data_IF_650133838952
#
_entry.id   IF_650133838952
#
_cell.length_a   1.000
_cell.length_b   1.000
_cell.length_c   1.000
_cell.angle_alpha   90.00
_cell.angle_beta   90.00
_cell.angle_gamma   90.00
#
_symmetry.space_group_name_H-M   'P 1'
#
loop_
_entity.id
_entity.type
_entity.pdbx_description
1 polymer ?
#
# COMPACT_ATOMS: atom_id res chain seq x y z
N UNK A 1 9.08 -18.94 -13.97
CA UNK A 1 10.83 -19.79 -13.57
C UNK A 1 9.95 -19.84 -11.58
N UNK A 2 9.43 -18.90 -10.75
CA UNK A 2 9.57 -19.71 -9.51
C UNK A 2 8.09 -20.58 -9.18
N UNK A 3 7.27 -20.50 -9.97
CA UNK A 3 6.43 -21.54 -9.77
C UNK A 3 7.08 -23.27 -9.91
N UNK A 4 7.80 -23.04 -10.66
CA UNK A 4 9.00 -24.45 -10.86
C UNK A 4 9.71 -24.74 -10.12
N UNK A 5 10.57 -23.88 -9.54
CA UNK A 5 11.23 -24.42 -8.63
C UNK A 5 10.73 -24.47 -7.05
N UNK A 6 9.10 -23.99 -6.66
CA UNK A 6 8.91 -24.58 -5.93
C UNK A 6 8.12 -26.01 -6.03
N UNK A 7 7.77 -26.35 -6.87
CA UNK A 7 7.05 -27.50 -7.28
C UNK A 7 8.46 -28.61 -7.00
N UNK A 8 9.43 -28.15 -7.79
CA UNK A 8 11.18 -29.02 -6.95
C UNK A 8 10.89 -29.00 -5.55
N UNK A 9 11.40 -28.06 -5.26
CA UNK A 9 11.18 -28.03 -3.93
C UNK A 9 10.23 -28.75 -3.17
N UNK A 10 9.52 -28.55 -3.35
CA UNK A 10 8.32 -29.81 -2.74
C UNK A 10 8.15 -31.03 -3.19
N UNK A 11 8.74 -31.62 -4.37
CA UNK A 11 8.77 -32.52 -4.96
C UNK A 11 9.99 -33.54 -4.66
N UNK A 12 11.09 -32.71 -4.05
CA UNK A 12 12.38 -33.15 -3.85
C UNK A 12 11.76 -33.22 -1.82
N UNK A 13 11.68 -32.45 -1.40
CA UNK A 13 11.66 -32.53 0.24
C UNK A 13 10.40 -33.88 0.42
N UNK A 14 9.64 -33.75 -0.13
CA UNK A 14 8.81 -34.79 -0.15
C UNK A 14 9.52 -36.69 -0.26
N UNK A 15 10.34 -36.68 -1.64
CA UNK A 15 11.49 -37.49 -1.35
C UNK A 15 12.51 -37.84 -0.46
N UNK A 16 12.91 -36.78 0.36
CA UNK A 16 14.08 -37.12 0.92
C UNK A 16 13.12 -37.43 2.27
N UNK A 17 12.16 -36.92 2.30
CA UNK A 17 11.15 -37.36 3.79
C UNK A 17 10.63 -39.28 3.81
N UNK A 18 10.13 -39.47 2.42
CA UNK A 18 10.01 -40.46 2.10
C UNK A 18 11.12 -41.97 1.99
N UNK A 19 12.48 -41.55 1.68
CA UNK A 19 13.41 -42.60 0.99
C UNK A 19 14.73 -41.93 2.20
N UNK A 20 15.02 -40.94 3.01
CA UNK A 20 15.72 -40.82 4.21
C UNK A 20 17.37 -41.04 3.60
N UNK A 21 17.34 -40.99 2.46
CA UNK A 21 19.39 -41.25 1.95
C UNK A 21 20.13 -40.09 1.98
N UNK A 22 21.16 -40.13 1.65
CA UNK A 22 21.78 -38.92 1.24
C UNK A 22 21.87 -38.51 -0.39
N UNK A 23 21.48 -39.20 -0.93
CA UNK A 23 21.16 -38.59 -2.57
C UNK A 23 20.53 -37.67 -1.99
N UNK A 24 19.01 -38.16 -2.00
CA UNK A 24 17.60 -37.56 -1.70
C UNK A 24 17.92 -36.13 -0.47
N UNK A 25 18.52 -36.25 0.15
CA UNK A 25 19.63 -35.40 1.50
C UNK A 25 19.74 -34.60 0.96
N UNK A 26 21.15 -34.69 0.15
CA UNK A 26 21.45 -32.96 -0.99
C UNK A 26 20.83 -32.72 -2.35
N UNK A 27 20.14 -33.47 -2.18
CA UNK A 27 19.00 -32.80 -3.47
C UNK A 27 17.73 -31.79 -2.48
N UNK A 28 17.30 -32.46 -1.67
CA UNK A 28 16.71 -31.61 -0.96
C UNK A 28 17.22 -30.18 -0.48
N UNK A 29 18.74 -30.58 0.06
CA UNK A 29 19.74 -29.33 0.18
C UNK A 29 19.72 -28.13 -0.88
N UNK A 30 20.07 -28.64 -2.31
CA UNK A 30 20.22 -27.59 -3.43
C UNK A 30 18.62 -27.22 -4.12
N UNK A 31 17.50 -28.29 -3.57
CA UNK A 31 16.21 -27.41 -3.94
C UNK A 31 15.99 -26.80 -2.97
N UNK A 32 16.11 -26.51 -1.28
CA UNK A 32 16.13 -25.71 -0.55
C UNK A 32 16.45 -24.45 -0.77
N UNK A 33 17.88 -24.35 -0.81
CA UNK A 33 18.89 -23.07 -1.42
C UNK A 33 18.27 -22.55 -2.13
N UNK A 34 17.66 -23.40 -3.86
CA UNK A 34 16.72 -22.30 -4.63
C UNK A 34 15.72 -22.22 -4.64
N UNK A 35 14.69 -22.57 -3.81
CA UNK A 35 13.82 -21.86 -3.58
C UNK A 35 13.93 -20.31 -2.65
N UNK A 36 14.34 -20.69 -1.57
CA UNK A 36 14.83 -19.84 -1.04
C UNK A 36 15.98 -18.25 -1.68
N UNK A 37 16.91 -18.65 -1.91
CA UNK A 37 17.23 -17.52 -3.36
C UNK A 37 16.35 -16.66 -4.22
N UNK A 38 15.33 -18.06 -4.76
CA UNK A 38 13.83 -16.99 -5.38
C UNK A 38 13.05 -16.04 -4.67
N UNK A 39 12.99 -17.00 -3.62
CA UNK A 39 11.81 -16.10 -2.71
C UNK A 39 12.33 -14.79 -2.01
N UNK A 40 13.87 -14.50 -1.99
CA UNK A 40 14.70 -13.88 -1.82
C UNK A 40 14.53 -12.28 -3.05
N UNK A 41 15.00 -12.87 -4.07
CA UNK A 41 14.96 -12.47 -4.99
C UNK A 41 12.90 -11.80 -5.20
N UNK A 42 11.58 -12.02 -5.15
CA UNK A 42 11.15 -11.34 -5.35
C UNK A 42 10.67 -10.64 -4.57
N UNK A 43 10.99 -10.75 -2.96
CA UNK A 43 10.71 -9.53 -2.25
C UNK A 43 11.27 -8.52 -2.22
N UNK A 44 12.88 -9.01 -2.72
CA UNK A 44 13.68 -7.53 -3.10
C UNK A 44 12.97 -6.61 -4.29
N UNK A 45 12.46 -7.48 -4.97
CA UNK A 45 11.91 -6.52 -6.40
C UNK A 45 10.19 -6.39 -6.09
N UNK A 46 9.59 -6.72 -4.66
CA UNK A 46 8.26 -6.09 -4.62
C UNK A 46 8.74 -4.73 -3.46
N UNK A 47 9.64 -4.81 -2.52
CA UNK A 47 10.27 -3.79 -1.37
C UNK A 47 10.83 -2.82 -2.56
N UNK A 48 11.78 -2.62 -3.69
CA UNK A 48 11.94 -2.06 -4.84
C UNK A 48 10.68 -1.27 -5.34
N UNK A 49 9.58 -1.83 -5.92
CA UNK A 49 8.50 -1.66 -6.10
C UNK A 49 8.05 -0.88 -5.87
N UNK A 50 7.84 -1.10 -4.03
CA UNK A 50 7.06 -0.39 -3.30
C UNK A 50 7.73 0.91 -3.03
N UNK A 51 9.51 0.96 -3.04
CA UNK A 51 9.94 2.67 -2.52
C UNK A 51 9.56 3.15 -3.97
N UNK A 52 9.57 2.26 -5.19
CA UNK A 52 9.63 3.42 -6.59
C UNK A 52 8.03 4.19 -6.13
N UNK A 53 7.15 3.58 -6.31
CA UNK A 53 6.04 3.83 -6.02
C UNK A 53 5.27 4.71 -4.90
N UNK A 54 6.11 5.07 -3.54
CA UNK A 54 6.14 6.03 -2.56
C UNK A 54 6.82 6.84 -3.05
N UNK A 55 8.29 6.75 -3.75
CA UNK A 55 8.77 8.42 -4.38
C UNK A 55 7.98 9.22 -5.00
N UNK A 56 7.05 7.95 -6.11
CA UNK A 56 5.89 8.70 -7.18
C UNK A 56 5.11 9.68 -6.58
N UNK A 57 4.37 8.79 -5.21
CA UNK A 57 3.05 9.43 -4.70
C UNK A 57 3.08 10.61 -4.19
N UNK A 58 1.78 11.27 -4.60
CA UNK A 58 1.91 13.31 -3.99
C UNK A 58 0.93 12.53 -2.46
N UNK A 59 1.06 13.64 -1.65
CA UNK A 59 0.40 13.90 -0.61
C UNK A 59 0.28 13.13 0.80
N UNK A 60 1.70 12.02 0.19
CA UNK A 60 2.66 11.50 1.77
C UNK A 60 3.70 12.64 2.31
N UNK A 61 3.17 12.89 3.73
CA UNK A 61 3.97 13.83 4.49
C UNK A 61 5.71 13.70 4.34
N UNK A 62 6.28 14.32 3.75
CA UNK A 62 7.48 14.17 3.63
C UNK A 62 8.46 13.62 4.06
N UNK A 63 8.48 13.76 5.63
CA UNK A 63 9.41 13.12 6.57
C UNK A 63 8.50 11.92 6.63
N UNK A 64 7.89 11.73 6.81
CA UNK A 64 7.08 9.91 6.95
C UNK A 64 7.43 9.39 5.50
N UNK A 65 7.57 9.80 4.47
CA UNK A 65 7.69 9.37 3.47
C UNK A 65 9.41 9.23 3.50
N UNK A 66 10.28 9.86 3.76
CA UNK A 66 11.53 9.71 3.58
C UNK A 66 12.03 8.43 4.89
N UNK A 67 11.03 8.43 5.89
CA UNK A 67 11.48 7.62 7.30
C UNK A 67 10.98 6.13 6.47
N UNK A 68 9.75 5.86 5.45
CA UNK A 68 9.62 4.70 5.30
C UNK A 68 10.18 4.34 4.42
N UNK A 69 10.60 5.41 3.24
CA UNK A 69 12.12 5.05 2.56
C UNK A 69 13.09 4.54 3.14
N UNK A 70 14.07 5.12 4.14
CA UNK A 70 14.72 3.98 4.70
C UNK A 70 14.35 3.04 4.91
N UNK A 71 13.51 2.69 5.95
CA UNK A 71 13.13 1.65 6.42
C UNK A 71 12.92 0.31 4.82
N UNK A 72 12.56 0.73 3.83
CA UNK A 72 12.37 0.27 2.66
C UNK A 72 13.89 -0.60 2.50
N UNK A 73 14.62 0.55 2.23
CA UNK A 73 16.20 0.33 1.53
C UNK A 73 16.89 -0.42 2.64
N UNK A 74 16.76 -0.22 4.03
CA UNK A 74 17.88 -1.01 5.17
C UNK A 74 16.55 -2.64 4.40
N UNK A 75 15.45 -2.54 4.15
CA UNK A 75 14.72 -3.90 4.22
C UNK A 75 15.44 -4.64 2.96
N UNK A 76 15.66 -4.17 1.93
CA UNK A 76 16.35 -4.71 1.03
C UNK A 76 17.80 -4.71 1.13
N UNK A 77 18.80 -4.02 1.48
CA UNK A 77 19.98 -4.79 2.05
C UNK A 77 19.91 -5.64 2.82
N UNK A 78 19.25 -5.63 3.97
CA UNK A 78 18.95 -7.14 4.68
C UNK A 78 18.74 -7.94 3.92
N UNK A 79 17.69 -7.96 2.86
CA UNK A 79 17.26 -9.06 2.24
C UNK A 79 18.00 -9.54 1.02
N UNK A 80 19.34 -8.62 0.36
CA UNK A 80 20.72 -8.71 -0.34
C UNK A 80 21.87 -9.49 0.70
N UNK A 81 21.74 -9.24 1.72
CA UNK A 81 22.94 -9.90 2.70
C UNK A 81 22.27 -11.61 2.96
N UNK A 82 21.03 -11.32 3.19
CA UNK A 82 20.52 -13.23 3.84
C UNK A 82 20.53 -13.57 2.28
N UNK A 83 20.71 -13.06 0.71
CA UNK A 83 20.51 -13.58 -0.24
C UNK A 83 21.74 -14.55 -0.33
N UNK A 84 23.15 -13.24 0.25
CA UNK A 84 24.36 -14.01 0.12
C UNK A 84 24.77 -15.59 0.97
N UNK A 85 23.96 -15.23 2.70
CA UNK A 85 24.51 -16.13 3.33
C UNK A 85 23.56 -17.47 2.91
N UNK A 86 22.63 -17.39 2.29
CA UNK A 86 21.75 -18.39 1.45
C UNK A 86 22.62 -19.14 0.57
N UNK A 87 23.36 -18.84 -0.25
CA UNK A 87 24.15 -18.86 -1.43
C UNK A 87 25.62 -19.53 -0.67
N UNK A 88 25.88 -19.11 -0.04
CA UNK A 88 27.08 -19.67 0.57
C UNK A 88 26.84 -20.90 1.73
N UNK A 89 25.51 -20.88 1.79
CA UNK A 89 24.94 -22.70 2.61
C UNK A 89 24.82 -23.49 1.72
N UNK A 90 25.61 -24.89 2.45
CA UNK A 90 26.23 -26.08 1.17
C UNK A 90 25.66 -27.05 2.32
N UNK A 91 25.34 -26.93 3.20
CA UNK A 91 24.91 -27.87 4.33
C UNK A 91 23.28 -27.62 4.64
N UNK A 92 22.80 -29.12 5.33
CA UNK A 92 21.36 -29.01 6.01
C UNK A 92 21.31 -28.33 7.37
N UNK A 93 22.31 -27.68 7.96
CA UNK A 93 22.28 -27.09 9.34
C UNK A 93 22.20 -25.95 8.93
N UNK A 94 23.31 -25.27 8.05
CA UNK A 94 23.21 -23.98 7.43
C UNK A 94 22.43 -23.46 6.51
N UNK A 95 21.33 -24.17 5.74
CA UNK A 95 20.27 -23.98 5.23
C UNK A 95 19.25 -23.54 6.54
N UNK A 96 19.09 -24.77 7.57
CA UNK A 96 17.74 -24.51 8.72
C UNK A 96 18.37 -23.07 8.98
N UNK A 97 19.58 -22.96 9.21
CA UNK A 97 20.03 -21.35 10.25
C UNK A 97 19.54 -20.56 10.16
N UNK A 98 19.75 -20.41 8.09
CA UNK A 98 19.84 -19.21 7.57
C UNK A 98 17.73 -18.83 7.38
N UNK A 99 17.37 -20.03 7.27
CA UNK A 99 16.28 -20.19 6.87
C UNK A 99 15.11 -19.49 8.65
N UNK A 100 15.77 -20.09 9.70
CA UNK A 100 15.19 -19.70 10.77
C UNK A 100 15.22 -18.06 10.92
N UNK A 101 16.87 -17.44 10.58
CA UNK A 101 17.12 -16.24 10.71
C UNK A 101 15.65 -15.40 9.77
N UNK A 102 16.07 -15.94 8.64
CA UNK A 102 14.66 -15.14 7.44
C UNK A 102 12.96 -15.10 7.96
N UNK A 103 12.97 -16.32 8.78
CA UNK A 103 11.35 -16.47 8.99
C UNK A 103 11.18 -15.70 10.40
N UNK A 104 12.23 -15.98 11.48
CA UNK A 104 11.67 -15.40 12.48
C UNK A 104 12.09 -13.58 12.88
N UNK A 105 12.95 -13.22 12.19
CA UNK A 105 13.71 -11.83 12.14
C UNK A 105 13.27 -11.31 11.24
N UNK A 106 13.61 -11.31 9.72
CA UNK A 106 13.68 -10.64 8.57
C UNK A 106 12.06 -10.19 8.27
N UNK A 107 11.02 -12.24 8.32
CA UNK A 107 9.69 -11.69 8.04
C UNK A 107 9.22 -10.91 8.33
N UNK A 108 8.88 -10.75 9.75
CA UNK A 108 8.28 -9.54 10.42
C UNK A 108 7.75 -8.45 9.87
N UNK A 109 9.17 -8.15 9.96
CA UNK A 109 9.91 -6.38 9.41
C UNK A 109 9.59 -6.11 8.29
N UNK A 110 9.76 -7.09 7.70
CA UNK A 110 9.69 -6.98 5.71
C UNK A 110 7.70 -6.64 5.41
N UNK A 111 7.39 -7.73 6.14
CA UNK A 111 5.74 -7.34 6.64
C UNK A 111 5.31 -6.22 6.77
N UNK A 112 5.57 -5.39 8.18
CA UNK A 112 5.71 -4.30 8.82
C UNK A 112 5.89 -3.19 7.85
N UNK A 113 6.92 -2.74 7.38
CA UNK A 113 7.20 -2.22 6.33
C UNK A 113 6.27 -1.83 4.78
N UNK A 114 6.16 -3.30 4.41
CA UNK A 114 5.12 -3.11 3.42
C UNK A 114 3.91 -2.61 3.72
N UNK A 115 3.37 -3.36 4.74
CA UNK A 115 2.23 -2.42 5.63
C UNK A 115 2.30 -1.33 5.50
N UNK A 116 2.70 -0.81 6.12
CA UNK A 116 3.27 0.54 5.97
C UNK A 116 3.13 1.45 4.75
N UNK A 117 4.07 1.16 4.13
CA UNK A 117 3.78 1.68 3.05
C UNK A 117 2.50 1.70 2.17
N UNK A 118 1.90 0.71 1.96
CA UNK A 118 0.81 0.23 1.45
C UNK A 118 -0.58 1.40 1.70
N UNK A 119 -0.66 1.23 3.40
CA UNK A 119 -1.62 2.46 3.96
C UNK A 119 -1.23 3.84 3.62
N UNK A 120 0.29 4.46 4.16
CA UNK A 120 0.45 5.57 2.97
C UNK A 120 0.32 5.86 1.42
N UNK A 121 0.47 5.26 1.00
CA UNK A 121 0.72 4.84 -0.43
C UNK A 121 -1.44 5.42 -0.43
N UNK A 122 -2.24 4.41 0.29
CA UNK A 122 -3.88 4.64 0.09
C UNK A 122 -4.43 5.68 0.40
N UNK A 123 -4.01 6.82 1.60
CA UNK A 123 -4.11 7.24 2.45
C UNK A 123 -4.26 8.76 1.19
N UNK A 124 -2.69 8.45 0.92
CA UNK A 124 -2.12 9.59 0.11
C UNK A 124 -3.15 9.97 -1.56
N UNK A 125 -3.34 8.68 -1.95
CA UNK A 125 -4.17 8.56 -3.60
C UNK A 125 -5.74 9.07 -2.71
N UNK A 126 -6.38 8.70 -1.85
CA UNK A 126 -7.81 9.52 -1.75
C UNK A 126 -7.36 10.88 -1.25
N UNK A 127 -6.54 11.40 -0.49
CA UNK A 127 -6.00 12.43 -0.28
C UNK A 127 -6.35 13.55 -1.85
N UNK A 128 -5.48 12.68 -2.77
CA UNK A 128 -5.13 13.21 -3.69
C UNK A 128 -6.78 13.60 -4.71
N UNK A 129 -7.53 12.64 -4.82
CA UNK A 129 -8.59 12.83 -5.19
C UNK A 129 -9.51 13.73 -4.85
N UNK A 130 -9.65 14.37 -3.26
CA UNK A 130 -10.30 15.02 -2.08
C UNK A 130 -9.78 16.11 -2.86
N UNK A 131 -8.48 16.78 -2.61
CA UNK A 131 -7.56 17.65 -3.45
C UNK A 131 -7.96 18.21 -4.44
N UNK A 132 -8.24 17.55 -5.38
CA UNK A 132 -8.62 18.08 -6.98
C UNK A 132 -9.72 18.13 -6.95
N UNK A 133 -10.87 17.01 -6.33
CA UNK A 133 -12.23 17.30 -6.27
C UNK A 133 -12.82 18.90 -5.47
N UNK A 134 -12.03 19.19 -4.26
CA UNK A 134 -12.08 20.65 -3.88
C UNK A 134 -12.08 21.42 -4.78
N UNK A 135 -10.64 21.49 -5.32
CA UNK A 135 -10.39 22.81 -6.89
C UNK A 135 -11.09 22.64 -7.64
N UNK A 136 -11.93 21.57 -8.37
CA UNK A 136 -12.69 21.44 -9.13
C UNK A 136 -14.04 22.25 -8.82
N UNK A 137 -14.19 22.38 -7.44
CA UNK A 137 -15.73 22.46 -6.79
C UNK A 137 -15.38 24.24 -6.50
N UNK A 138 -13.76 24.84 -6.18
CA UNK A 138 -14.23 25.96 -6.27
C UNK A 138 -13.93 26.85 -7.36
N UNK A 139 -13.48 25.96 -8.36
CA UNK A 139 -13.42 26.80 -9.97
C UNK A 139 -15.26 27.16 -10.36
N UNK A 140 -16.01 25.83 -10.07
CA UNK A 140 -17.47 25.53 -10.66
C UNK A 140 -17.99 27.14 -9.48
N UNK A 141 -17.39 27.01 -8.55
CA UNK A 141 -18.43 28.08 -7.57
C UNK A 141 -18.00 29.48 -7.93
N UNK A 142 -16.88 29.82 -8.60
CA UNK A 142 -16.15 30.94 -9.35
C UNK A 142 -17.03 31.52 -10.55
N UNK A 143 -16.62 30.45 -11.37
CA UNK A 143 -17.94 30.63 -13.12
C UNK A 143 -18.93 31.21 -12.66
N UNK A 144 -19.65 30.06 -11.76
CA UNK A 144 -21.12 30.42 -11.52
C UNK A 144 -21.87 31.41 -10.62
N UNK A 145 -20.57 31.96 -9.60
CA UNK A 145 -20.97 33.35 -9.00
C UNK A 145 -20.78 34.79 -10.34
N UNK A 146 -20.34 34.47 -11.27
CA UNK A 146 -19.77 35.34 -12.55
C UNK A 146 -21.14 35.37 -13.53
N UNK A 147 -21.57 34.57 -13.55
CA UNK A 147 -23.33 34.10 -14.33
C UNK A 147 -24.39 34.97 -14.02
N UNK A 148 -24.91 36.18 -14.66
CA UNK A 148 -26.08 36.62 -14.42
C UNK A 148 -27.37 35.82 -14.38
N UNK A 149 -27.97 35.48 -13.04
CA UNK A 149 -29.07 34.81 -12.77
C UNK A 149 -30.08 35.46 -12.34
N UNK A 150 -31.11 34.83 -12.20
CA UNK A 150 -33.09 35.46 -11.52
C UNK A 150 -32.45 35.20 -9.93
N UNK A 151 -33.40 35.58 -8.74
CA UNK A 151 -33.09 35.57 -7.72
C UNK A 151 -33.30 33.95 -6.95
N UNK A 152 -34.80 33.32 -7.87
CA UNK A 152 -34.84 31.97 -7.47
C UNK A 152 -33.39 31.20 -7.98
N UNK A 153 -33.03 31.23 -8.76
CA UNK A 153 -31.62 30.08 -9.29
C UNK A 153 -30.59 31.38 -8.32
N UNK A 154 -30.38 31.61 -7.79
CA UNK A 154 -29.48 32.47 -6.30
C UNK A 154 -29.77 31.66 -5.25
N UNK A 155 -30.41 31.86 -5.12
CA UNK A 155 -30.97 30.68 -3.61
C UNK A 155 -31.10 29.53 -4.14
N UNK A 156 -31.33 28.63 -5.22
CA UNK A 156 -30.84 27.38 -5.15
C UNK A 156 -29.92 27.20 -4.94
N UNK A 157 -28.98 27.61 -5.73
CA UNK A 157 -27.38 27.87 -5.99
C UNK A 157 -26.65 27.74 -4.48
N UNK A 158 -27.40 28.46 -3.69
CA UNK A 158 -27.01 28.91 -1.99
C UNK A 158 -27.15 27.64 -1.55
N UNK A 159 -28.20 27.45 -1.63
CA UNK A 159 -28.70 25.35 -0.54
C UNK A 159 -27.58 24.64 -1.63
N UNK A 160 -27.53 24.71 -2.53
CA UNK A 160 -26.45 23.21 -3.29
C UNK A 160 -24.97 23.93 -2.36
N UNK A 161 -24.32 25.18 -2.90
CA UNK A 161 -23.49 25.05 -2.20
C UNK A 161 -23.46 24.72 -0.74
N UNK A 162 -24.17 25.13 0.07
CA UNK A 162 -23.90 24.65 1.66
C UNK A 162 -24.03 23.29 1.73
N UNK A 163 -24.88 22.16 1.21
CA UNK A 163 -24.81 20.98 0.91
C UNK A 163 -23.42 20.40 0.53
N UNK A 164 -23.01 21.07 -0.21
CA UNK A 164 -21.54 20.92 -1.12
C UNK A 164 -20.18 21.03 0.23
N UNK A 165 -20.42 22.36 0.62
CA UNK A 165 -19.83 22.66 1.90
C UNK A 165 -19.33 21.69 2.85
N UNK A 166 -21.05 21.32 3.32
CA UNK A 166 -21.19 20.49 4.40
C UNK A 166 -20.73 18.99 4.36
N UNK A 167 -20.99 18.76 2.87
CA UNK A 167 -20.29 17.06 2.40
C UNK A 167 -18.89 17.14 2.35
N UNK A 168 -18.09 18.22 1.66
CA UNK A 168 -16.24 18.47 2.23
C UNK A 168 -16.01 18.34 3.39
N UNK A 169 -16.73 18.99 4.05
CA UNK A 169 -15.89 19.48 5.74
C UNK A 169 -16.34 18.07 6.30
N UNK A 170 -17.82 16.80 6.13
CA UNK A 170 -17.50 15.88 6.63
C UNK A 170 -16.21 15.32 6.50
N UNK A 171 -15.98 14.97 4.92
CA UNK A 171 -15.15 14.15 4.08
C UNK A 171 -13.73 14.46 4.84
N UNK A 172 -13.35 15.60 4.93
CA UNK A 172 -11.91 16.39 5.49
C UNK A 172 -12.08 15.62 6.71
N UNK A 173 -12.90 15.88 7.41
CA UNK A 173 -12.47 15.62 9.34
C UNK A 173 -12.53 14.03 8.94
N UNK A 174 -13.44 13.09 8.57
CA UNK A 174 -13.08 11.81 8.40
C UNK A 174 -11.13 11.52 7.97
N UNK A 175 -10.68 11.87 6.16
CA UNK A 175 -9.88 11.85 5.98
C UNK A 175 -8.59 11.84 7.09
N UNK A 176 -8.53 13.44 7.72
CA UNK A 176 -7.29 13.99 9.10
C UNK A 176 -7.66 12.50 9.92
N UNK A 177 -8.40 12.15 10.37
CA UNK A 177 -8.66 11.64 11.41
C UNK A 177 -7.69 9.93 10.87
N UNK A 178 -7.98 9.34 9.95
CA UNK A 178 -7.86 8.41 9.53
C UNK A 178 -6.08 8.62 8.93
N UNK A 179 -5.88 9.93 8.41
CA UNK A 179 -4.40 10.15 8.20
C UNK A 179 -3.55 10.21 9.66
N UNK A 180 -4.36 10.93 10.71
CA UNK A 180 -3.78 10.23 12.02
C UNK A 180 -3.49 9.21 12.35
N UNK A 181 -4.42 8.48 12.29
CA UNK A 181 -3.82 7.05 12.41
C UNK A 181 -3.04 6.03 12.13
N UNK A 182 -2.81 6.44 10.88
CA UNK A 182 -1.17 6.08 9.60
C UNK A 182 -0.22 6.48 10.55
N UNK A 183 -0.42 8.03 10.58
CA UNK A 183 1.11 8.58 11.70
C UNK A 183 1.51 8.06 12.40
N UNK A 184 0.51 7.81 13.68
CA UNK A 184 0.84 7.05 15.11
C UNK A 184 0.93 5.65 15.20
N UNK A 185 0.70 4.54 14.49
CA UNK A 185 0.05 3.65 14.54
C UNK A 185 1.92 3.27 14.69
N UNK A 186 1.73 2.36 15.53
CA UNK A 186 3.52 1.87 15.46
C UNK A 186 3.16 0.07 14.59
N UNK A 187 2.39 -0.57 14.54
CA UNK A 187 2.23 -1.68 14.59
C UNK A 187 1.65 -1.99 12.91
N UNK A 188 2.05 -2.24 11.80
CA UNK A 188 1.26 -2.25 10.58
C UNK A 188 1.58 -3.47 10.20
N UNK A 189 0.17 -4.18 9.85
CA UNK A 189 -0.06 -5.69 9.38
C UNK A 189 -0.96 -5.56 8.51
N UNK A 190 -1.68 -6.89 7.91
CA UNK A 190 -2.40 -7.12 7.60
C UNK A 190 -4.01 -6.63 8.04
N UNK A 191 -4.34 -6.88 9.35
CA UNK A 191 -5.02 -6.33 9.78
C UNK A 191 -5.66 -5.20 9.78
N UNK A 192 -4.87 -4.22 10.22
CA UNK A 192 -4.76 -2.86 10.21
C UNK A 192 -5.01 -2.05 8.38
N UNK A 193 -4.19 -2.57 8.00
CA UNK A 193 -4.32 -2.04 6.31
C UNK A 193 -5.91 -2.78 6.19
N UNK A 194 -6.28 -3.97 6.29
CA UNK A 194 -7.92 -3.66 6.15
C UNK A 194 -8.68 -3.57 6.34
N UNK A 195 -8.55 -2.65 7.53
CA UNK A 195 -9.60 -1.91 8.98
C UNK A 195 -9.19 -0.61 8.04
N UNK A 196 -7.99 -0.19 7.93
CA UNK A 196 -7.74 1.23 6.98
C UNK A 196 -8.70 0.61 5.30
N UNK A 197 -8.25 0.20 5.20
CA UNK A 197 -9.26 0.08 3.58
C UNK A 197 -10.91 0.10 4.15
N UNK A 198 -11.65 -0.47 4.86
CA UNK A 198 -12.67 -0.19 5.58
C UNK A 198 -13.34 1.34 5.66
N UNK A 199 -12.21 1.65 6.45
CA UNK A 199 -12.46 2.85 6.76
C UNK A 199 -12.69 4.06 5.86
N UNK A 200 -11.37 3.95 5.04
CA UNK A 200 -11.58 4.65 3.39
C UNK A 200 -12.21 4.55 2.73
N UNK A 201 -13.33 2.94 2.83
CA UNK A 201 -14.62 3.28 1.88
C UNK A 201 -15.51 4.00 2.16
N UNK A 202 -15.49 4.69 3.31
CA UNK A 202 -16.30 5.54 3.41
C UNK A 202 -16.27 6.43 3.28
N UNK A 203 -15.10 7.22 3.22
CA UNK A 203 -14.20 8.35 2.73
C UNK A 203 -14.79 8.39 0.47
N UNK A 204 -14.58 7.42 0.13
CA UNK A 204 -14.97 7.11 -0.95
C UNK A 204 -16.16 7.50 -1.32
N UNK A 205 -16.85 6.91 -0.66
CA UNK A 205 -18.46 6.93 -0.93
C UNK A 205 -19.08 8.61 -0.52
N UNK A 206 -18.37 9.27 0.50
CA UNK A 206 -18.49 10.95 0.56
C UNK A 206 -17.99 11.65 -0.22
N UNK A 207 -16.77 11.01 -1.10
CA UNK A 207 -16.14 12.04 -2.02
C UNK A 207 -16.77 11.15 -3.55
N UNK A 208 -17.74 9.84 -3.51
CA UNK A 208 -18.85 9.93 -4.36
C UNK A 208 -19.88 11.18 -4.33
N UNK A 209 -20.47 11.05 -3.45
CA UNK A 209 -21.79 11.96 -3.26
C UNK A 209 -21.16 13.40 -3.70
N UNK A 210 -20.05 14.26 -2.81
CA UNK A 210 -19.72 15.20 -3.42
C UNK A 210 -19.52 15.51 -5.07
N UNK A 211 -19.07 14.53 -6.08
CA UNK A 211 -19.09 14.31 -6.70
C UNK A 211 -20.36 14.64 -7.67
N UNK A 212 -21.04 13.68 -7.22
CA UNK A 212 -22.69 13.77 -8.05
C UNK A 212 -23.44 14.91 -7.32
N UNK A 213 -22.88 15.67 -6.18
CA UNK A 213 -23.50 17.42 -6.22
C UNK A 213 -23.09 18.39 -6.84
N UNK A 214 -21.34 18.30 -7.32
CA UNK A 214 -20.73 19.18 -8.58
C UNK A 214 -21.61 18.89 -9.99
N UNK A 215 -21.75 17.42 -10.34
CA UNK A 215 -22.74 17.57 -11.34
C UNK A 215 -23.78 18.06 -11.63
N UNK A 216 -24.56 17.55 -10.89
CA UNK A 216 -25.74 18.48 -10.55
C UNK A 216 -25.89 19.80 -10.74
N UNK A 217 -24.77 20.76 -10.14
CA UNK A 217 -24.45 22.51 -10.25
C UNK A 217 -24.00 22.54 -11.38
N UNK A 218 -23.47 22.07 -12.12
CA UNK A 218 -22.45 21.75 -13.32
C UNK A 218 -23.94 21.78 -14.31
N UNK A 219 -24.61 21.04 -14.49
CA UNK A 219 -25.73 20.63 -15.32
C UNK A 219 -27.03 21.68 -14.75
N UNK A 220 -27.46 22.04 -13.76
CA UNK A 220 -28.64 23.28 -13.84
C UNK A 220 -27.50 24.63 -13.74
N UNK A 221 -26.40 24.73 -14.52
CA UNK A 221 -25.71 26.08 -15.53
C UNK A 221 -25.73 26.09 -16.40
N UNK A 222 -26.07 25.37 -17.43
CA UNK A 222 -26.34 24.95 -18.43
C UNK A 222 -28.03 25.23 -19.32
N UNK A 223 -28.83 25.43 -18.38
CA UNK A 223 -30.25 24.95 -18.33
C UNK A 223 -30.15 26.88 -17.78
#
# INVERSE_FOLDING_TARGET
MYRQTERDFTTLQAQYLQLGTLASLESAVVSSRAIMLVRTDVLITYHELLAATLVESIGVELELKQDTLGQLQQSIEDLKNIRVEIAASNDRFAIGAVNSTFEEELVPQLYSVAYKTLSQLVVSDLQNVFDKTKQVYAELKTELTAKEVTKLQLEERARAYTEVDAAIAAVEVQLAAITAEVKTEEKFDERFYQQLVDKLQKVYGGLSQIMTYIEELERTSHE
#
